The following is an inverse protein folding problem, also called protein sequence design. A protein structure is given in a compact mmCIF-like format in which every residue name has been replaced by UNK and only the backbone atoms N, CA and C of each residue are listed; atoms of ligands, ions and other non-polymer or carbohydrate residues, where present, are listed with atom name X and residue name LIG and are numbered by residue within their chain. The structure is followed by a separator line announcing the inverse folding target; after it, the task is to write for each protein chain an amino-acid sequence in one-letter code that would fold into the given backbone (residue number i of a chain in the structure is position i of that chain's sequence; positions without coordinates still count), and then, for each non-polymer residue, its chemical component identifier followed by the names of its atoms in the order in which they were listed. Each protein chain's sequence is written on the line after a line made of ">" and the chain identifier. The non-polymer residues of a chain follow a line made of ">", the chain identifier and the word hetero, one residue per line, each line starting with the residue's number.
data_IF_129841590091
#
_entry.id   IF_129841590091
#
_cell.length_a   1.000
_cell.length_b   1.000
_cell.length_c   1.000
_cell.angle_alpha   90.00
_cell.angle_beta   90.00
_cell.angle_gamma   90.00
#
_symmetry.space_group_name_H-M   'P 1'
#
loop_
_entity.id
_entity.type
_entity.pdbx_description
1 polymer ?
#
# COMPACT_ATOMS: atom_id res chain seq x y z
N UNK A 1 -5.48 -42.19 12.56
CA UNK A 1 -4.75 -43.10 14.29
C UNK A 1 -3.38 -42.71 14.49
N UNK A 2 -2.92 -41.92 15.33
CA UNK A 2 -3.28 -41.80 16.79
C UNK A 2 -3.01 -40.01 17.00
N UNK A 3 -3.30 -39.03 17.57
CA UNK A 3 -4.82 -38.50 17.58
C UNK A 3 -5.54 -36.71 17.96
N UNK A 4 -6.39 -36.23 18.19
CA UNK A 4 -6.52 -35.06 18.70
C UNK A 4 -5.80 -35.00 19.84
N UNK A 5 -5.34 -32.77 20.30
CA UNK A 5 -6.06 -32.53 21.33
C UNK A 5 -5.88 -30.97 20.66
N UNK A 6 -7.24 -30.99 20.48
CA UNK A 6 -7.36 -28.93 20.94
C UNK A 6 -6.56 -28.38 22.21
N UNK A 7 -6.79 -27.41 22.41
CA UNK A 7 -7.22 -26.65 23.34
C UNK A 7 -7.51 -25.13 23.20
N UNK A 8 -8.78 -25.30 23.26
CA UNK A 8 -9.13 -23.46 22.72
C UNK A 8 -8.89 -22.37 23.56
N UNK A 9 -9.29 -20.96 22.63
CA UNK A 9 -8.90 -20.30 24.01
C UNK A 9 -8.03 -19.36 23.40
N UNK A 10 -8.37 -18.26 22.23
CA UNK A 10 -9.24 -17.42 21.97
C UNK A 10 -9.48 -17.46 20.45
N UNK A 11 -10.49 -16.60 19.61
CA UNK A 11 -10.81 -16.53 18.34
C UNK A 11 -11.89 -17.60 17.84
N UNK A 12 -12.59 -18.03 18.66
CA UNK A 12 -13.99 -18.25 17.44
C UNK A 12 -14.56 -17.37 16.54
N UNK A 13 -14.26 -17.76 15.34
CA UNK A 13 -14.99 -16.82 14.05
C UNK A 13 -14.17 -17.06 12.93
N UNK A 14 -13.00 -17.61 12.68
CA UNK A 14 -12.10 -17.49 11.22
C UNK A 14 -12.11 -19.21 10.60
N UNK A 15 -13.05 -19.78 8.86
CA UNK A 15 -12.74 -20.84 9.15
C UNK A 15 -12.50 -20.76 7.66
N UNK A 16 -11.00 -21.28 7.46
CA UNK A 16 -10.64 -21.32 6.01
C UNK A 16 -11.06 -22.37 5.59
N UNK A 17 -11.98 -22.39 4.14
CA UNK A 17 -12.60 -23.72 3.59
C UNK A 17 -12.24 -23.71 2.30
N UNK A 18 -10.79 -24.69 1.85
CA UNK A 18 -10.98 -24.71 0.48
C UNK A 18 -12.07 -25.58 0.10
N UNK A 19 -12.72 -25.46 -1.03
CA UNK A 19 -13.88 -25.42 -1.72
C UNK A 19 -12.78 -26.70 -3.02
N UNK A 20 -13.20 -28.07 -2.63
CA UNK A 20 -12.42 -29.17 -3.64
C UNK A 20 -13.17 -29.17 -5.12
N UNK A 21 -12.52 -27.88 -5.77
CA UNK A 21 -12.58 -28.24 -7.06
C UNK A 21 -12.96 -26.46 -7.96
N UNK A 22 -12.60 -25.54 -7.27
CA UNK A 22 -12.61 -24.15 -7.25
C UNK A 22 -11.47 -23.63 -7.70
N UNK A 23 -10.79 -23.10 -8.78
CA UNK A 23 -9.01 -22.46 -8.69
C UNK A 23 -9.48 -21.16 -8.24
N UNK A 24 -10.82 -20.38 -7.62
CA UNK A 24 -10.73 -19.16 -7.53
C UNK A 24 -10.73 -19.43 -5.33
N UNK A 25 -9.49 -18.66 -4.76
CA UNK A 25 -9.60 -17.99 -3.21
C UNK A 25 -10.86 -17.41 -3.25
N UNK A 26 -11.98 -18.18 -2.92
CA UNK A 26 -13.59 -16.97 -2.54
C UNK A 26 -12.91 -16.74 -0.81
N UNK A 27 -12.20 -15.29 -0.93
CA UNK A 27 -12.48 -14.82 0.54
C UNK A 27 -13.44 -13.95 0.94
N UNK A 28 -14.31 -14.70 1.68
CA UNK A 28 -15.64 -13.97 2.14
C UNK A 28 -15.12 -12.95 3.58
N UNK A 29 -15.06 -11.47 2.65
CA UNK A 29 -14.49 -11.05 4.10
C UNK A 29 -15.81 -10.57 4.96
N UNK A 30 -15.40 -11.24 6.37
CA UNK A 30 -16.24 -10.68 7.45
C UNK A 30 -16.68 -9.48 7.71
N UNK A 31 -17.46 -8.47 7.78
CA UNK A 31 -18.27 -7.25 8.07
C UNK A 31 -18.50 -7.59 9.66
N UNK A 32 -17.09 -7.26 10.59
CA UNK A 32 -17.43 -7.29 11.88
C UNK A 32 -17.16 -5.59 12.30
N UNK A 33 -18.04 -4.67 12.84
CA UNK A 33 -17.65 -3.56 13.02
C UNK A 33 -17.25 -3.65 14.65
N UNK A 34 -16.12 -2.64 14.69
CA UNK A 34 -15.47 -2.11 15.74
C UNK A 34 -14.47 -3.59 16.21
N UNK A 35 -13.21 -3.00 16.03
CA UNK A 35 -11.62 -3.15 16.52
C UNK A 35 -10.33 -2.08 15.98
N UNK A 36 -10.46 -1.39 17.24
CA UNK A 36 -9.21 -0.68 16.93
C UNK A 36 -8.06 -0.99 16.34
N UNK A 37 -7.06 -0.55 15.74
CA UNK A 37 -6.01 -0.73 14.94
C UNK A 37 -4.83 -0.98 15.80
N UNK A 38 -5.19 -2.51 16.03
CA UNK A 38 -4.01 -3.30 15.83
C UNK A 38 -3.30 -3.45 14.58
N UNK A 39 -2.23 -3.06 14.34
CA UNK A 39 -1.27 -3.34 13.33
C UNK A 39 -1.00 -4.44 13.43
N UNK A 40 -1.49 -5.29 12.77
CA UNK A 40 -1.29 -6.67 12.13
C UNK A 40 0.15 -6.69 11.42
N UNK A 41 1.18 -7.25 11.12
CA UNK A 41 2.22 -6.76 10.56
C UNK A 41 1.64 -7.45 9.02
N UNK A 42 0.59 -8.57 8.84
CA UNK A 42 0.23 -9.56 8.44
C UNK A 42 -0.59 -8.65 6.51
N UNK A 43 -0.76 -7.35 7.06
CA UNK A 43 -1.68 -6.36 5.97
C UNK A 43 -1.11 -5.67 4.87
N UNK A 44 0.00 -5.44 5.31
CA UNK A 44 0.72 -4.53 4.24
C UNK A 44 1.02 -4.86 2.80
N UNK A 45 0.10 -5.34 1.91
CA UNK A 45 -0.37 -5.03 0.69
C UNK A 45 -0.81 -3.44 0.42
N UNK A 46 0.73 -2.48 0.03
CA UNK A 46 0.06 -1.26 -0.12
C UNK A 46 0.44 -0.52 -1.32
N UNK A 47 -0.58 -0.33 -2.11
CA UNK A 47 -0.05 0.44 -2.95
C UNK A 47 0.89 2.16 -2.27
N UNK A 48 1.92 2.60 -3.19
CA UNK A 48 2.27 3.20 -2.99
C UNK A 48 2.83 4.73 -3.85
N UNK A 49 3.43 5.48 -3.68
CA UNK A 49 3.93 6.66 -4.29
C UNK A 49 4.46 7.83 -3.31
N UNK A 50 5.22 8.51 -4.27
CA UNK A 50 5.96 9.83 -3.57
C UNK A 50 4.99 11.33 -3.81
N UNK A 51 4.51 11.72 -3.07
CA UNK A 51 3.30 12.82 -3.31
C UNK A 51 4.09 14.07 -3.62
N UNK A 52 5.18 14.18 -3.41
CA UNK A 52 6.56 15.58 -3.33
C UNK A 52 6.83 15.30 -5.23
N UNK A 53 7.47 13.96 -5.39
CA UNK A 53 7.86 13.90 -6.56
C UNK A 53 6.56 14.00 -7.44
N UNK A 54 5.32 13.12 -7.13
CA UNK A 54 4.00 13.40 -8.10
C UNK A 54 3.88 15.23 -8.18
N UNK A 55 4.15 16.01 -7.10
CA UNK A 55 4.01 17.37 -7.27
C UNK A 55 4.79 17.73 -8.12
N UNK A 56 6.11 17.78 -7.99
CA UNK A 56 7.10 18.11 -8.91
C UNK A 56 6.65 17.94 -10.46
N UNK A 57 6.89 16.87 -10.36
CA UNK A 57 6.62 16.13 -11.87
C UNK A 57 5.51 16.05 -12.70
N UNK A 58 4.55 16.86 -12.25
CA UNK A 58 2.62 16.91 -12.87
C UNK A 58 2.66 15.61 -13.19
N UNK A 59 2.26 14.93 -11.94
CA UNK A 59 1.45 13.12 -12.20
C UNK A 59 0.90 13.09 -10.51
N UNK A 60 0.26 14.05 -10.10
CA UNK A 60 -0.53 14.09 -9.03
C UNK A 60 -2.34 14.13 -9.65
N UNK A 61 -2.54 13.96 -10.88
CA UNK A 61 -3.91 14.23 -10.91
C UNK A 61 -4.58 12.93 -11.47
N UNK A 62 -3.97 11.84 -11.19
CA UNK A 62 -5.07 10.48 -11.02
C UNK A 62 -5.18 10.59 -9.73
N UNK A 63 -4.57 11.29 -8.42
CA UNK A 63 -4.77 11.23 -7.00
C UNK A 63 -6.19 12.75 -6.92
N UNK A 64 -5.87 13.59 -7.29
CA UNK A 64 -6.92 14.65 -7.24
C UNK A 64 -8.29 14.33 -7.83
N UNK A 65 -8.17 13.87 -9.06
CA UNK A 65 -9.72 13.02 -9.52
C UNK A 65 -9.91 11.94 -8.84
N UNK A 66 -9.46 11.27 -7.73
CA UNK A 66 -10.70 10.41 -6.91
C UNK A 66 -10.83 10.62 -5.64
N UNK A 67 -10.64 12.54 -5.62
CA UNK A 67 -11.19 13.45 -4.57
C UNK A 67 -11.94 14.53 -5.29
N UNK A 68 -12.62 14.83 -6.34
CA UNK A 68 -11.41 16.18 -7.55
C UNK A 68 -12.23 17.27 -6.66
N UNK A 69 -13.67 16.84 -5.88
CA UNK A 69 -14.20 18.22 -5.46
C UNK A 69 -13.88 18.41 -4.19
N UNK A 70 -12.84 18.05 -3.85
CA UNK A 70 -11.91 18.60 -2.48
C UNK A 70 -10.83 20.14 -3.14
N UNK A 71 -10.51 19.19 -4.73
CA UNK A 71 -9.23 20.28 -4.69
C UNK A 71 -10.22 21.57 -5.60
N UNK A 72 -11.56 21.11 -6.27
CA UNK A 72 -12.35 22.43 -7.17
C UNK A 72 -12.75 23.27 -5.85
N UNK A 73 -12.91 22.90 -4.71
CA UNK A 73 -13.25 23.58 -3.62
C UNK A 73 -12.41 24.49 -3.17
N UNK A 74 -11.13 24.12 -2.64
CA UNK A 74 -9.89 24.69 -2.28
C UNK A 74 -9.26 25.46 -4.22
N UNK A 75 -9.97 25.29 -4.51
CA UNK A 75 -9.61 25.84 -5.77
C UNK A 75 -10.18 27.50 -5.83
N UNK A 76 -11.07 27.41 -5.58
CA UNK A 76 -12.10 28.33 -5.40
C UNK A 76 -11.67 29.05 -4.40
N UNK A 77 -11.82 28.83 -3.15
CA UNK A 77 -11.12 29.40 -1.95
C UNK A 77 -10.22 30.07 -2.09
N UNK A 78 -8.72 29.56 -2.64
CA UNK A 78 -7.89 30.61 -3.03
C UNK A 78 -7.99 31.30 -4.06
N UNK A 79 -9.21 31.69 -5.16
CA UNK A 79 -9.58 32.61 -5.85
C UNK A 79 -8.93 31.78 -7.54
N UNK A 80 -8.62 30.67 -7.64
CA UNK A 80 -7.99 30.13 -8.97
C UNK A 80 -9.03 29.68 -9.73
N UNK A 81 -8.58 29.28 -11.26
CA UNK A 81 -9.69 29.29 -12.14
C UNK A 81 -9.44 27.59 -12.48
N UNK A 82 -8.11 27.18 -12.08
CA UNK A 82 -7.50 25.76 -12.29
C UNK A 82 -6.76 25.32 -11.05
N UNK A 83 -7.20 24.35 -11.05
CA UNK A 83 -6.36 23.28 -10.03
C UNK A 83 -4.76 23.64 -10.25
N UNK A 84 -3.71 23.60 -9.84
CA UNK A 84 -2.09 23.89 -10.20
C UNK A 84 -1.68 22.93 -8.72
N UNK A 85 -0.30 23.26 -8.71
CA UNK A 85 0.87 22.46 -7.91
C UNK A 85 0.55 23.17 -6.89
N UNK A 86 0.45 25.07 -6.40
CA UNK A 86 -0.40 25.07 -5.42
C UNK A 86 -1.28 24.58 -4.61
N UNK A 87 -2.44 24.66 -5.36
CA UNK A 87 -3.96 24.06 -4.66
C UNK A 87 -3.43 23.35 -4.25
N UNK A 88 -3.02 21.94 -4.92
CA UNK A 88 -2.38 20.64 -4.74
C UNK A 88 -1.48 20.33 -3.31
N UNK A 89 -0.46 21.29 -3.20
CA UNK A 89 -0.01 21.28 -1.98
C UNK A 89 -1.11 21.46 -0.62
N UNK A 90 -2.04 22.63 -1.14
CA UNK A 90 -2.31 23.34 0.26
C UNK A 90 -3.75 22.31 0.65
N UNK A 91 -4.29 21.28 -0.42
CA UNK A 91 -4.77 20.45 0.07
C UNK A 91 -4.30 19.52 0.82
N UNK A 92 -2.97 18.85 0.78
CA UNK A 92 -2.72 18.06 1.10
C UNK A 92 -1.92 18.68 2.57
N UNK A 93 -1.46 19.58 2.12
CA UNK A 93 -0.73 20.43 3.89
C UNK A 93 -2.01 20.47 4.67
N UNK A 94 -3.37 20.76 4.44
CA UNK A 94 -4.41 20.75 4.80
C UNK A 94 -4.94 19.31 5.87
N UNK A 95 -4.89 18.22 5.04
CA UNK A 95 -5.54 17.03 4.84
C UNK A 95 -5.14 16.05 5.98
N UNK A 96 -3.62 16.35 5.64
CA UNK A 96 -2.63 14.87 6.01
C UNK A 96 -1.17 16.04 5.97
N UNK A 97 -0.90 17.02 7.23
CA UNK A 97 0.72 17.80 6.70
C UNK A 97 1.37 16.99 7.23
N UNK A 98 2.55 17.35 6.25
CA UNK A 98 3.60 16.95 6.20
C UNK A 98 3.83 15.44 5.38
N UNK A 99 2.24 14.88 4.34
CA UNK A 99 2.75 14.08 3.78
C UNK A 99 3.80 14.14 2.27
N UNK A 100 3.63 15.41 1.78
CA UNK A 100 4.59 15.39 0.98
C UNK A 100 6.21 15.89 1.46
N UNK A 101 6.10 15.92 2.46
CA UNK A 101 7.46 16.15 2.58
C UNK A 101 7.77 15.07 3.78
N UNK A 102 8.00 14.94 5.48
CA UNK A 102 8.84 14.47 5.82
C UNK A 102 7.55 13.08 6.68
N UNK A 103 6.37 12.79 5.90
CA UNK A 103 5.77 11.81 5.87
C UNK A 103 5.59 11.14 4.60
N UNK A 104 6.53 11.61 3.20
CA UNK A 104 6.90 10.99 2.35
C UNK A 104 7.35 9.69 2.27
N UNK A 105 6.86 9.11 1.01
CA UNK A 105 7.62 7.41 1.06
C UNK A 105 9.04 7.38 0.92
N UNK A 106 9.59 8.93 0.68
CA UNK A 106 11.69 8.58 0.60
C UNK A 106 11.94 8.45 2.27
N UNK A 107 11.19 9.00 3.20
CA UNK A 107 11.83 9.25 4.61
C UNK A 107 10.89 8.04 5.51
N UNK A 108 9.73 7.25 4.53
CA UNK A 108 8.60 6.85 5.81
C UNK A 108 9.41 5.10 4.87
N UNK A 109 9.61 5.09 3.71
CA UNK A 109 9.64 3.37 3.41
C UNK A 109 10.73 2.95 4.14
N UNK A 110 12.19 3.50 4.05
CA UNK A 110 13.77 3.12 4.59
C UNK A 110 13.32 2.79 6.12
N UNK A 111 12.21 3.44 6.77
CA UNK A 111 11.94 3.23 8.30
C UNK A 111 11.30 1.54 8.68
N UNK A 112 10.84 1.13 7.41
CA UNK A 112 10.51 -0.09 7.89
C UNK A 112 11.27 -1.66 7.96
N UNK A 113 12.51 -1.07 7.37
CA UNK A 113 13.56 -1.96 7.40
C UNK A 113 13.91 -2.40 8.99
N UNK A 114 14.41 -3.45 9.28
CA UNK A 114 14.39 -4.75 8.72
C UNK A 114 13.41 -5.54 8.65
N UNK A 115 11.87 -5.34 8.50
CA UNK A 115 11.11 -5.91 8.98
C UNK A 115 10.57 -6.03 7.11
N UNK A 116 9.74 -6.83 7.10
CA UNK A 116 9.64 -7.58 5.67
C UNK A 116 8.40 -6.87 4.78
N UNK A 117 8.78 -5.55 3.58
CA UNK A 117 7.71 -5.02 2.43
C UNK A 117 7.64 -5.20 1.43
N UNK A 118 6.14 -5.50 0.45
CA UNK A 118 6.03 -5.44 -0.33
C UNK A 118 5.04 -4.96 -1.17
N UNK A 119 5.32 -3.95 -2.19
CA UNK A 119 4.92 -2.85 -2.81
C UNK A 119 4.74 -3.20 -4.33
N UNK A 120 3.06 -3.14 -4.35
CA UNK A 120 2.72 -3.95 -5.54
C UNK A 120 1.78 -2.82 -6.39
N UNK A 121 1.96 -2.47 -7.21
CA UNK A 121 1.49 -1.06 -7.99
C UNK A 121 0.91 -1.67 -9.28
N UNK A 122 -0.36 -1.21 -9.98
CA UNK A 122 -0.09 -1.49 -12.10
C UNK A 122 0.89 -0.67 -12.12
N UNK A 123 1.85 -1.18 -13.42
CA UNK A 123 2.68 -0.09 -13.96
C UNK A 123 1.97 1.03 -14.48
N UNK A 124 0.89 1.57 -14.82
CA UNK A 124 -0.26 1.73 -15.48
C UNK A 124 -1.20 2.47 -14.67
N UNK A 125 -1.10 2.20 -13.11
CA UNK A 125 -1.96 3.29 -12.04
C UNK A 125 -1.42 4.87 -12.12
N UNK A 126 -1.91 5.98 -12.22
CA UNK A 126 -2.58 7.28 -12.69
C UNK A 126 -1.59 7.95 -11.06
N UNK A 127 -2.60 6.63 -10.07
CA UNK A 127 -2.41 7.58 -8.42
C UNK A 127 -1.42 6.84 -7.71
N UNK A 128 -0.42 6.25 -8.70
CA UNK A 128 0.63 5.61 -8.03
C UNK A 128 1.74 5.25 -8.68
N UNK A 129 2.02 6.51 -9.32
CA UNK A 129 3.31 6.25 -10.71
C UNK A 129 4.29 5.77 -9.98
N UNK A 130 5.08 4.68 -10.73
CA UNK A 130 6.28 4.07 -9.87
C UNK A 130 6.95 4.58 -10.33
N UNK A 131 7.49 5.93 -11.37
CA UNK A 131 9.17 6.32 -11.13
C UNK A 131 9.23 7.61 -9.93
N UNK A 132 7.76 7.91 -8.85
CA UNK A 132 8.11 8.21 -7.89
C UNK A 132 8.56 7.01 -6.66
N UNK A 133 8.74 6.20 -7.30
CA UNK A 133 9.17 5.02 -5.91
C UNK A 133 11.08 4.80 -6.29
N UNK A 134 11.49 5.45 -7.55
CA UNK A 134 13.12 4.94 -7.32
C UNK A 134 13.98 5.44 -5.93
N UNK A 135 13.42 6.65 -5.67
CA UNK A 135 13.83 7.14 -4.39
C UNK A 135 14.00 6.41 -3.44
N UNK A 136 12.70 5.94 -2.82
CA UNK A 136 12.68 5.41 -1.44
C UNK A 136 13.11 3.44 -1.50
N UNK A 137 12.91 3.56 -3.08
CA UNK A 137 13.40 2.02 -2.90
C UNK A 137 14.68 1.88 -3.09
N UNK A 138 15.58 2.42 -3.32
CA UNK A 138 16.88 2.30 -3.72
C UNK A 138 17.38 2.99 -2.02
N UNK A 139 16.40 3.75 -0.96
CA UNK A 139 16.79 4.39 0.13
C UNK A 139 16.57 2.88 1.23
N UNK A 140 15.22 2.22 0.41
CA UNK A 140 15.44 0.39 1.86
C UNK A 140 15.56 -0.38 1.61
N UNK A 141 16.50 -0.74 -0.07
CA UNK A 141 17.13 -1.87 -0.15
C UNK A 141 18.53 -1.34 0.56
N UNK A 142 19.10 -0.51 0.23
CA UNK A 142 20.30 -0.18 1.33
C UNK A 142 19.53 -0.70 2.54
N UNK A 143 19.12 0.52 3.34
CA UNK A 143 18.70 -0.02 4.50
C UNK A 143 18.44 -1.59 5.18
N UNK A 144 17.60 -2.33 3.97
CA UNK A 144 17.15 -3.74 4.36
C UNK A 144 18.92 -4.56 3.79
N UNK A 145 19.98 -4.39 3.29
CA UNK A 145 21.31 -4.40 2.89
C UNK A 145 22.25 -4.23 4.56
N UNK A 146 22.40 -2.66 4.79
CA UNK A 146 23.39 -2.58 6.04
C UNK A 146 22.56 -3.44 7.48
N UNK A 147 21.12 -4.24 7.17
CA UNK A 147 20.87 -4.93 8.52
C UNK A 147 20.89 -6.23 8.01
N UNK A 148 21.48 -6.72 7.03
CA UNK A 148 22.25 -8.10 7.08
C UNK A 148 20.67 -9.44 6.20
N UNK A 149 19.46 -7.94 5.83
CA UNK A 149 18.23 -8.48 5.21
C UNK A 149 17.88 -8.27 3.80
N UNK A 150 18.63 -8.56 2.72
CA UNK A 150 18.68 -7.67 1.59
C UNK A 150 16.99 -8.20 1.28
N UNK A 151 16.71 -9.51 1.06
CA UNK A 151 15.91 -9.99 0.74
C UNK A 151 13.95 -10.02 1.30
N UNK A 152 14.07 -8.74 2.53
CA UNK A 152 13.10 -8.23 3.17
C UNK A 152 12.53 -7.09 2.14
N UNK A 153 12.24 -6.75 1.00
CA UNK A 153 12.26 -5.64 0.52
C UNK A 153 11.63 -6.06 -1.00
N UNK A 154 10.71 -5.92 -1.54
CA UNK A 154 10.17 -6.48 -2.85
C UNK A 154 9.43 -5.34 -3.57
N UNK A 155 9.05 -4.87 -4.67
CA UNK A 155 8.25 -3.90 -5.45
C UNK A 155 8.51 -4.53 -6.89
N UNK A 156 6.60 -4.76 -6.74
CA UNK A 156 6.19 -5.20 -8.47
C UNK A 156 5.40 -4.49 -9.38
N UNK A 157 5.66 -3.65 -10.12
CA UNK A 157 5.13 -3.19 -10.58
C UNK A 157 4.41 -4.00 -12.13
N UNK A 158 2.80 -4.34 -12.18
CA UNK A 158 2.14 -5.24 -13.20
C UNK A 158 2.10 -4.23 -14.42
N UNK A 159 2.75 -4.47 -15.44
CA UNK A 159 2.53 -4.82 -16.45
C UNK A 159 1.06 -4.53 -17.48
N UNK A 160 0.76 -3.14 -17.88
CA UNK A 160 -1.07 -3.26 -18.48
C UNK A 160 -2.03 -3.35 -17.25
N UNK A 161 -1.89 -2.70 -16.37
CA UNK A 161 -2.75 -2.45 -15.35
C UNK A 161 -2.65 -0.81 -14.63
N UNK A 162 -3.68 -0.70 -14.18
CA UNK A 162 -4.10 0.86 -14.15
C UNK A 162 -4.25 0.57 -12.82
N UNK A 163 -5.17 0.90 -12.23
CA UNK A 163 -5.30 1.33 -10.47
C UNK A 163 -6.10 0.29 -10.07
N UNK A 164 -5.99 -1.05 -10.23
CA UNK A 164 -6.58 -2.72 -9.88
C UNK A 164 -6.25 -3.26 -9.22
N UNK A 165 -6.57 -4.53 -8.41
CA UNK A 165 -5.90 -5.49 -7.45
C UNK A 165 -6.26 -6.89 -8.33
N UNK A 166 -5.31 -7.48 -8.72
CA UNK A 166 -5.09 -8.40 -9.48
C UNK A 166 -5.11 -9.72 -9.20
N UNK A 167 -5.50 -10.76 -9.23
CA UNK A 167 -5.27 -12.18 -8.99
C UNK A 167 -3.65 -12.67 -8.63
N UNK A 168 -2.80 -11.53 -9.45
CA UNK A 168 -1.17 -12.33 -9.71
C UNK A 168 -1.17 -10.98 -8.41
N UNK A 169 -1.21 -10.32 -8.50
CA UNK A 169 -1.31 -9.23 -7.07
C UNK A 169 -1.22 -10.37 -5.61
N UNK A 170 -2.75 -10.46 -5.53
CA UNK A 170 -3.37 -11.20 -4.29
C UNK A 170 -2.25 -12.82 -4.11
N UNK A 171 -1.76 -13.60 -5.22
CA UNK A 171 -1.00 -14.52 -4.93
C UNK A 171 0.59 -13.87 -5.07
N UNK A 172 0.89 -12.93 -5.19
CA UNK A 172 2.40 -12.61 -5.00
C UNK A 172 2.13 -12.20 -3.37
N UNK A 173 1.31 -11.54 -3.04
CA UNK A 173 1.48 -11.42 -1.76
C UNK A 173 1.12 -12.54 -0.22
N UNK A 174 0.33 -13.75 -1.03
CA UNK A 174 0.37 -15.28 -0.20
C UNK A 174 1.97 -15.64 -0.27
N UNK A 175 2.45 -15.68 -1.78
CA UNK A 175 3.84 -16.19 -1.51
C UNK A 175 5.10 -15.55 -0.25
N UNK A 176 4.77 -14.12 -0.47
CA UNK A 176 5.37 -13.32 0.26
C UNK A 176 5.31 -13.22 1.98
N UNK A 177 4.18 -13.45 2.03
CA UNK A 177 3.37 -14.15 3.86
C UNK A 177 4.03 -15.35 4.10
N UNK A 178 3.97 -16.28 2.81
CA UNK A 178 4.44 -17.84 3.41
C UNK A 178 5.49 -17.99 3.49
N UNK A 179 6.03 -17.12 2.71
CA UNK A 179 8.11 -16.83 2.48
C UNK A 179 8.38 -16.57 4.37
N UNK A 180 7.58 -15.37 4.95
CA UNK A 180 8.05 -14.39 5.64
C UNK A 180 7.34 -14.71 7.26
N UNK A 181 5.75 -15.31 7.26
CA UNK A 181 5.23 -15.16 8.39
C UNK A 181 5.09 -16.58 8.69
N UNK A 182 6.04 -17.38 9.64
CA UNK A 182 5.94 -18.35 9.23
C UNK A 182 5.79 -18.57 10.92
N UNK A 183 4.48 -18.95 11.09
CA UNK A 183 3.87 -18.95 12.36
C UNK A 183 4.31 -20.68 13.37
#
# INVERSE_FOLDING_TARGET
>A
MVCCICRHSLFSGCSYKRSSGDPYLSISLCEDKERVADISIGDLVMRLQGFRWAIEHDRWQGRVDSIKDVFEEACSDLGKNEIDKEVVEKVWDRIAPGLASQFDSPYTVPVIAPRPLLILNGEEDPRCPIAGLDIPTSSVCKACADADCPLNFKVIAQAGVGHQMTPLMVNEASNWFDRLLKV
#
